data_IF_668516497733
#
_entry.id   IF_668516497733
#
_cell.length_a   1.000
_cell.length_b   1.000
_cell.length_c   1.000
_cell.angle_alpha   90.00
_cell.angle_beta   90.00
_cell.angle_gamma   90.00
#
_symmetry.space_group_name_H-M   'P 1'
#
loop_
_entity.id
_entity.type
_entity.pdbx_description
1 polymer ?
#
# COMPACT_ATOMS: atom_id res chain seq x y z
N UNK A 1 -20.72 2.76 7.55
CA UNK A 1 -19.22 2.93 7.16
C UNK A 1 -18.19 1.50 6.42
N UNK A 2 -18.13 1.90 4.97
CA UNK A 2 -17.87 0.79 3.99
C UNK A 2 -16.98 0.11 4.68
N UNK A 3 -16.95 -1.51 4.52
CA UNK A 3 -15.99 -2.47 5.07
C UNK A 3 -14.51 -2.60 4.45
N UNK A 4 -15.24 -2.20 3.04
CA UNK A 4 -13.55 -2.09 2.12
C UNK A 4 -13.65 -0.50 1.36
N UNK A 5 -12.69 -0.29 1.19
CA UNK A 5 -12.51 1.07 0.17
C UNK A 5 -11.83 0.62 -1.10
N UNK A 6 -11.48 0.40 -2.61
CA UNK A 6 -10.70 0.87 -3.48
C UNK A 6 -10.75 1.95 -4.51
N UNK A 7 -8.88 1.87 -4.01
CA UNK A 7 -8.45 3.30 -4.56
C UNK A 7 -8.01 3.14 -6.23
N UNK A 8 -8.02 3.81 -7.75
CA UNK A 8 -7.07 3.26 -8.28
C UNK A 8 -6.74 4.90 -8.80
N UNK A 9 -5.68 4.58 -9.14
CA UNK A 9 -5.13 6.08 -9.80
C UNK A 9 -4.05 5.62 -10.73
N UNK A 10 -4.03 6.11 -12.58
CA UNK A 10 -3.59 5.89 -13.84
C UNK A 10 -3.03 7.45 -14.64
N UNK A 11 -1.84 7.82 -14.00
CA UNK A 11 -1.12 8.54 -14.35
C UNK A 11 0.20 8.46 -15.36
N UNK A 12 -0.27 9.32 -16.71
CA UNK A 12 0.65 9.19 -17.60
C UNK A 12 1.19 8.03 -18.34
N UNK A 13 2.48 7.28 -17.77
CA UNK A 13 2.94 5.53 -18.03
C UNK A 13 2.18 4.28 -17.49
N UNK A 14 1.64 3.71 -18.07
CA UNK A 14 0.26 2.73 -17.21
C UNK A 14 1.99 1.63 -16.87
N UNK A 15 1.64 0.67 -15.96
CA UNK A 15 0.30 0.91 -15.29
C UNK A 15 0.37 1.87 -13.89
N UNK A 16 -0.51 1.83 -12.79
CA UNK A 16 -0.75 2.67 -12.34
C UNK A 16 -0.66 2.49 -10.67
N UNK A 17 -1.25 3.37 -9.50
CA UNK A 17 -1.42 2.92 -8.29
C UNK A 17 -2.42 2.43 -7.98
N UNK A 18 -3.14 1.26 -7.42
CA UNK A 18 -4.06 0.26 -6.95
C UNK A 18 -3.79 -0.16 -5.37
N UNK A 19 -5.26 0.08 -4.69
CA UNK A 19 -5.03 0.23 -2.96
C UNK A 19 -6.46 -0.56 -2.73
N UNK A 20 -6.15 -1.29 -1.76
CA UNK A 20 -7.38 -1.46 -0.45
C UNK A 20 -7.31 -1.30 0.52
N UNK A 21 -8.50 -0.71 1.46
CA UNK A 21 -8.50 -1.01 2.55
C UNK A 21 -9.66 -1.86 3.47
N UNK A 22 -9.17 -2.31 4.35
CA UNK A 22 -10.31 -3.30 5.10
C UNK A 22 -9.01 -3.14 6.56
N UNK A 23 -10.56 -2.77 7.51
CA UNK A 23 -10.12 -2.37 8.81
C UNK A 23 -8.92 -1.53 8.81
N UNK A 24 -8.16 -1.87 9.43
CA UNK A 24 -7.19 -1.26 9.93
C UNK A 24 -5.99 -1.33 8.82
N UNK A 25 -6.24 -2.04 8.14
CA UNK A 25 -5.22 -2.54 7.28
C UNK A 25 -5.34 -1.52 5.63
N UNK A 26 -4.37 -1.52 5.02
CA UNK A 26 -4.19 -0.89 3.85
C UNK A 26 -3.27 -1.60 2.77
N UNK A 27 -3.39 -1.86 2.00
CA UNK A 27 -2.46 -2.13 1.20
C UNK A 27 -2.25 -2.01 -0.35
N UNK A 28 -1.54 -1.12 -0.56
CA UNK A 28 -1.18 -0.28 -1.70
C UNK A 28 0.16 -0.71 -3.07
N UNK A 29 -0.16 -1.55 -3.95
CA UNK A 29 0.29 -1.60 -5.08
C UNK A 29 0.69 -0.83 -5.88
N UNK A 30 1.99 -0.90 -6.26
CA UNK A 30 2.45 0.54 -7.68
C UNK A 30 3.08 -0.21 -8.56
N UNK A 31 2.28 -0.70 -9.46
CA UNK A 31 2.78 -1.58 -10.88
C UNK A 31 3.41 0.06 -11.84
N UNK A 32 4.57 0.62 -11.45
CA UNK A 32 4.91 1.67 -12.69
C UNK A 32 6.09 1.55 -13.74
N UNK A 33 6.06 2.68 -14.67
CA UNK A 33 7.06 2.16 -16.09
C UNK A 33 7.10 0.89 -16.38
N UNK A 34 5.86 0.30 -17.37
CA UNK A 34 5.33 -0.84 -17.97
C UNK A 34 5.51 -1.70 -17.41
N UNK A 35 5.57 -1.62 -15.69
CA UNK A 35 5.56 -2.87 -14.78
C UNK A 35 6.89 -3.51 -14.46
N UNK A 36 7.44 -2.40 -15.56
CA UNK A 36 9.10 -2.81 -15.07
C UNK A 36 9.32 -2.27 -13.21
N UNK A 37 8.40 -1.69 -12.38
CA UNK A 37 9.03 -1.83 -11.14
C UNK A 37 7.53 -1.85 -10.43
N UNK A 38 7.56 -2.87 -9.50
CA UNK A 38 6.76 -3.40 -8.61
C UNK A 38 6.93 -3.27 -6.80
N UNK A 39 5.98 -2.24 -6.37
CA UNK A 39 5.86 -2.29 -5.20
C UNK A 39 4.84 -2.52 -4.66
N UNK A 40 5.33 -3.02 -3.34
CA UNK A 40 3.92 -3.25 -2.10
C UNK A 40 3.91 -2.56 -1.23
N UNK A 41 3.31 -1.55 -0.86
CA UNK A 41 3.66 -1.01 0.68
C UNK A 41 2.21 -1.85 1.65
N UNK A 42 2.29 -2.30 3.00
CA UNK A 42 1.76 -2.32 4.29
C UNK A 42 1.25 -1.39 4.91
N UNK A 43 0.32 -1.14 5.62
CA UNK A 43 0.39 0.00 6.42
C UNK A 43 -1.01 -0.62 7.60
N UNK A 44 -0.70 -0.29 8.38
CA UNK A 44 -1.32 -0.60 9.92
C UNK A 44 -2.15 0.81 10.07
N UNK A 45 -3.07 1.03 9.84
CA UNK A 45 -3.54 2.83 10.01
C UNK A 45 -3.80 3.44 11.62
N UNK A 46 -4.60 2.74 12.27
CA UNK A 46 -4.72 2.46 13.51
C UNK A 46 -2.60 2.56 14.31
N UNK A 47 -2.19 2.07 13.85
CA UNK A 47 -0.58 2.33 14.34
C UNK A 47 0.35 3.44 13.68
N UNK A 48 0.24 3.56 12.13
CA UNK A 48 0.72 4.54 11.60
C UNK A 48 -0.13 4.94 10.53
N UNK A 49 -1.06 6.08 10.99
CA UNK A 49 -1.41 6.63 10.45
C UNK A 49 -2.05 7.79 9.44
N UNK A 50 -0.52 8.34 9.54
CA UNK A 50 0.26 9.08 8.21
C UNK A 50 0.47 8.35 7.13
N UNK A 51 0.62 6.96 7.52
CA UNK A 51 0.99 5.97 6.33
C UNK A 51 3.16 6.48 6.15
N UNK A 52 3.77 6.65 6.83
CA UNK A 52 4.94 6.87 7.27
C UNK A 52 5.79 5.66 6.38
N UNK A 53 6.82 5.58 5.93
CA UNK A 53 7.54 5.03 5.06
C UNK A 53 8.96 5.29 6.10
N UNK A 54 9.92 4.16 5.92
CA UNK A 54 11.66 4.34 6.42
C UNK A 54 12.01 5.69 6.11
N UNK A 55 11.93 6.26 5.09
CA UNK A 55 12.70 7.53 5.00
C UNK A 55 12.39 8.62 5.82
N UNK A 56 11.31 8.70 6.66
CA UNK A 56 10.56 9.45 7.06
C UNK A 56 11.43 9.82 8.54
N UNK A 57 12.00 8.42 9.03
CA UNK A 57 12.79 7.76 10.08
C UNK A 57 14.25 8.54 10.35
N UNK A 58 14.68 9.42 9.18
CA UNK A 58 16.05 10.39 8.90
C UNK A 58 15.92 11.21 9.48
N UNK A 59 17.48 11.09 10.40
CA UNK A 59 17.46 12.16 11.15
C UNK A 59 16.80 13.89 10.95
N UNK A 60 17.70 14.67 9.05
CA UNK A 60 17.27 15.12 8.48
C UNK A 60 15.79 15.53 8.61
N UNK A 61 14.94 14.55 8.38
CA UNK A 61 13.44 14.92 8.21
C UNK A 61 12.81 14.95 9.42
N UNK A 62 13.02 14.14 10.68
CA UNK A 62 12.79 14.34 12.00
C UNK A 62 13.07 15.81 12.39
N UNK A 63 14.22 16.54 12.20
CA UNK A 63 14.76 16.77 12.90
C UNK A 63 14.10 18.57 11.85
N UNK A 64 13.55 18.38 10.90
CA UNK A 64 12.61 19.68 10.18
C UNK A 64 11.32 19.36 10.30
N UNK A 65 10.69 18.23 10.88
CA UNK A 65 8.99 18.12 10.22
C UNK A 65 8.86 18.10 12.47
N UNK A 66 10.16 18.08 13.25
CA UNK A 66 9.65 17.43 14.68
C UNK A 66 9.13 16.52 14.78
N UNK A 67 8.83 15.57 13.70
CA UNK A 67 7.89 13.75 13.57
C UNK A 67 9.12 12.97 14.44
N UNK A 68 8.77 11.95 15.45
CA UNK A 68 9.32 10.91 15.98
C UNK A 68 8.50 9.77 15.64
N UNK A 69 8.72 9.17 14.68
CA UNK A 69 7.88 7.53 14.22
C UNK A 69 8.33 6.97 14.82
N UNK A 70 7.70 5.73 15.49
CA UNK A 70 7.61 4.71 16.15
C UNK A 70 8.81 3.41 15.08
N UNK A 71 8.76 2.77 15.59
CA UNK A 71 9.64 1.79 14.88
C UNK A 71 9.01 1.15 13.64
N UNK A 72 7.37 1.04 14.18
CA UNK A 72 6.51 -0.02 13.57
C UNK A 72 5.79 1.03 12.12
N UNK A 73 6.29 2.21 12.26
CA UNK A 73 5.58 3.51 11.32
C UNK A 73 6.17 3.11 10.31
N UNK A 74 6.00 2.47 9.12
CA UNK A 74 7.12 2.31 8.33
C UNK A 74 6.25 1.02 7.51
N UNK A 75 6.48 1.25 5.86
CA UNK A 75 6.16 0.05 5.17
C UNK A 75 6.45 -0.98 5.49
N UNK A 76 5.33 -2.40 5.98
CA UNK A 76 5.48 -3.72 6.98
C UNK A 76 5.65 -4.85 5.04
N UNK A 77 5.35 -4.17 4.34
CA UNK A 77 4.73 -5.57 3.23
C UNK A 77 5.72 -6.42 2.89
N UNK A 78 7.41 -6.45 3.67
CA UNK A 78 8.48 -7.29 3.39
C UNK A 78 8.66 -8.15 4.67
N UNK A 79 7.84 -7.36 5.73
CA UNK A 79 8.25 -7.89 7.12
C UNK A 79 7.65 -9.61 7.16
N UNK A 80 7.81 -10.40 7.31
CA UNK A 80 7.08 -12.07 7.67
C UNK A 80 6.27 -11.87 8.66
N UNK A 81 6.26 -11.36 9.74
CA UNK A 81 5.12 -11.33 10.71
C UNK A 81 3.82 -10.77 10.37
N UNK A 82 4.10 -10.17 9.03
CA UNK A 82 2.43 -9.52 8.05
C UNK A 82 2.15 -10.18 7.05
N UNK A 83 2.95 -11.14 6.58
CA UNK A 83 3.12 -12.62 5.27
C UNK A 83 1.77 -12.66 5.23
N UNK A 84 0.60 -12.99 6.44
CA UNK A 84 -0.98 -13.63 5.74
C UNK A 84 -1.84 -12.67 5.81
N UNK A 85 -1.37 -10.90 6.52
CA UNK A 85 -2.10 -9.78 6.24
C UNK A 85 -1.58 -9.35 5.18
N UNK A 86 -0.55 -9.22 4.76
CA UNK A 86 -0.45 -8.96 2.95
C UNK A 86 -0.78 -9.95 2.19
N UNK A 87 -0.93 -11.17 2.14
CA UNK A 87 -1.47 -12.35 1.76
C UNK A 87 -3.39 -12.00 1.08
N UNK A 88 -3.87 -11.93 2.30
CA UNK A 88 -5.17 -12.07 2.97
C UNK A 88 -5.41 -10.43 1.64
N UNK A 89 -4.94 -9.16 1.82
CA UNK A 89 -5.06 -8.30 1.35
C UNK A 89 -4.97 -8.20 -0.40
N UNK A 90 -3.59 -8.73 -0.87
CA UNK A 90 -3.69 -9.18 -1.98
C UNK A 90 -4.93 -9.86 -2.78
N UNK A 91 -5.34 -10.81 -2.32
CA UNK A 91 -6.31 -11.45 -2.68
C UNK A 91 -8.06 -10.56 -3.12
N UNK A 92 -8.06 -9.62 -1.95
CA UNK A 92 -9.16 -8.83 -1.16
C UNK A 92 -9.09 -7.90 -2.86
N UNK A 93 -7.84 -7.54 -3.10
CA UNK A 93 -7.13 -6.74 -4.15
C UNK A 93 -7.44 -6.97 -5.55
N UNK A 94 -6.68 -8.33 -5.52
CA UNK A 94 -7.28 -8.87 -7.26
C UNK A 94 -9.15 -9.48 -7.20
N UNK A 95 -9.91 -9.62 -5.96
CA UNK A 95 -11.02 -9.70 -6.26
C UNK A 95 -11.43 -8.22 -6.66
N UNK A 96 -11.20 -6.92 -6.18
CA UNK A 96 -11.83 -5.93 -6.10
C UNK A 96 -11.81 -5.50 -7.97
N UNK A 97 -10.30 -5.89 -8.24
CA UNK A 97 -9.99 -5.59 -9.56
C UNK A 97 -10.72 -6.77 -10.46
N UNK A 98 -11.23 -7.98 -10.26
CA UNK A 98 -12.09 -8.92 -11.04
C UNK A 98 -13.40 -7.99 -11.04
N UNK A 99 -14.11 -7.66 -9.89
CA UNK A 99 -15.38 -6.95 -9.41
C UNK A 99 -15.69 -5.93 -10.54
N UNK A 100 -14.27 -5.20 -10.79
CA UNK A 100 -14.74 -3.78 -11.11
C UNK A 100 -14.56 -3.86 -12.85
N UNK A 101 -13.99 -4.95 -12.90
CA UNK A 101 -13.28 -5.13 -14.45
C UNK A 101 -11.89 -4.07 -15.36
N UNK A 102 -11.14 -4.24 -13.81
CA UNK A 102 -10.06 -3.50 -14.15
C UNK A 102 -9.02 -3.92 -15.22
N UNK A 103 -9.04 -3.08 -16.54
CA UNK A 103 -8.33 -3.29 -17.05
C UNK A 103 -6.84 -3.17 -17.33
N UNK A 104 -6.03 -2.78 -15.85
CA UNK A 104 -4.85 -3.15 -15.55
C UNK A 104 -5.18 -4.75 -15.04
N UNK A 105 -5.58 -5.84 -14.73
CA UNK A 105 -5.52 -6.64 -13.63
C UNK A 105 -4.67 -7.78 -14.45
N UNK A 106 -3.78 -8.22 -13.54
CA UNK A 106 -2.93 -9.79 -13.86
C UNK A 106 -3.66 -10.44 -14.59
N UNK A 107 -3.68 -11.30 -15.98
CA UNK A 107 -3.78 -12.06 -16.09
C UNK A 107 -3.35 -13.19 -15.95
N UNK A 108 -3.87 -14.08 -15.17
CA UNK A 108 -3.96 -15.51 -14.62
C UNK A 108 -3.42 -16.54 -15.82
#
# INVERSE_FOLDING_TARGET
MREVLYGAYCGGTKPGMRCVKRGDWKLIQYDVLEGSVRRTQLFNLRENPLELLEEHHAEAVTALTGSRPAPHQRNLADDPAHAETRASLEALLAAEQQRLDDPHRPRG
#
